data_IF_088260845761
#
_entry.id   IF_088260845761
#
_cell.length_a   1.000
_cell.length_b   1.000
_cell.length_c   1.000
_cell.angle_alpha   90.00
_cell.angle_beta   90.00
_cell.angle_gamma   90.00
#
_symmetry.space_group_name_H-M   'P 1'
#
loop_
_entity.id
_entity.type
_entity.pdbx_description
1 polymer ?
#
# COMPACT_ATOMS: atom_id res chain seq x y z
N UNK A 1 -14.84 6.55 -15.86
CA UNK A 1 -13.35 6.55 -15.30
C UNK A 1 -12.91 7.65 -14.13
N UNK A 2 -11.90 6.94 -13.85
CA UNK A 2 -11.29 7.61 -12.20
C UNK A 2 -9.81 7.57 -12.89
N UNK A 3 -8.61 8.71 -12.48
CA UNK A 3 -7.65 9.12 -12.37
C UNK A 3 -6.80 9.56 -10.74
N UNK A 4 -5.69 9.17 -10.67
CA UNK A 4 -4.90 9.80 -9.35
C UNK A 4 -3.63 9.24 -9.72
N UNK A 5 -2.88 10.54 -8.77
CA UNK A 5 -1.42 10.19 -8.58
C UNK A 5 -1.38 8.42 -7.62
N UNK A 6 -0.47 7.82 -8.05
CA UNK A 6 -0.40 6.61 -6.99
C UNK A 6 0.79 6.29 -6.21
N UNK A 7 1.21 5.87 -5.79
CA UNK A 7 2.72 4.66 -5.03
C UNK A 7 1.63 3.07 -5.61
N UNK A 8 2.28 2.47 -6.55
CA UNK A 8 1.75 0.93 -6.45
C UNK A 8 2.96 -0.52 -6.18
N UNK A 9 2.51 -1.03 -5.37
CA UNK A 9 3.10 -2.26 -5.05
C UNK A 9 2.59 -3.71 -6.05
N UNK A 10 3.38 -4.50 -6.13
CA UNK A 10 2.91 -6.03 -6.56
C UNK A 10 3.29 -6.87 -5.63
N UNK A 11 2.59 -7.63 -5.27
CA UNK A 11 2.34 -8.89 -3.78
C UNK A 11 2.49 -10.05 -4.29
N UNK A 12 3.16 -11.50 -3.67
CA UNK A 12 2.77 -12.37 -3.56
C UNK A 12 1.69 -13.24 -3.12
N UNK A 13 1.14 -12.58 -1.84
CA UNK A 13 -0.43 -12.40 -1.77
C UNK A 13 -1.18 -11.26 -1.36
N UNK A 14 -2.58 -11.50 -1.03
CA UNK A 14 -3.67 -10.64 -0.92
C UNK A 14 -3.23 -10.42 1.02
N UNK A 15 -2.52 -9.57 0.86
CA UNK A 15 -1.79 -9.34 2.66
C UNK A 15 -2.52 -8.27 2.94
N UNK A 16 -2.17 -8.00 4.27
CA UNK A 16 -3.07 -6.37 4.91
C UNK A 16 -1.82 -5.19 4.17
N UNK A 17 -2.33 -4.46 4.25
CA UNK A 17 -1.07 -3.17 4.13
C UNK A 17 -0.92 -3.01 5.14
N UNK A 18 0.95 -3.03 4.64
CA UNK A 18 1.68 -2.75 5.75
C UNK A 18 2.89 -1.61 5.32
N UNK A 19 3.42 -0.89 6.53
CA UNK A 19 4.05 -0.01 6.05
C UNK A 19 5.85 -1.00 6.04
N UNK A 20 6.58 -0.56 5.01
CA UNK A 20 7.40 -1.67 4.89
C UNK A 20 8.25 -1.43 3.60
N UNK A 21 9.43 -2.18 3.11
CA UNK A 21 10.49 -2.31 2.30
C UNK A 21 9.93 -2.39 0.67
N UNK A 22 8.59 -2.75 0.54
CA UNK A 22 8.06 -2.41 -0.58
C UNK A 22 7.33 -1.49 -1.22
N UNK A 23 6.90 -0.57 -0.57
CA UNK A 23 6.13 0.94 -0.27
C UNK A 23 7.44 1.61 -0.83
N UNK A 24 8.50 1.37 -0.35
CA UNK A 24 10.37 2.70 -0.71
C UNK A 24 10.40 1.84 -1.97
N UNK A 25 10.54 0.88 -2.35
CA UNK A 25 10.92 0.63 -3.82
C UNK A 25 9.62 0.97 -5.19
N UNK A 26 8.57 1.13 -4.35
CA UNK A 26 7.37 1.00 -5.36
C UNK A 26 7.16 2.71 -6.46
N UNK A 27 6.62 1.49 -7.63
CA UNK A 27 6.45 2.73 -8.64
C UNK A 27 5.96 3.78 -8.24
N UNK A 28 5.82 4.71 -8.55
CA UNK A 28 4.92 6.36 -9.00
C UNK A 28 4.47 6.12 -9.90
N UNK A 29 3.06 6.72 -10.25
CA UNK A 29 2.37 6.56 -11.39
C UNK A 29 1.00 7.10 -11.81
N UNK A 30 0.23 7.83 -12.55
CA UNK A 30 -0.66 8.09 -12.65
C UNK A 30 -1.02 6.16 -12.78
N UNK A 31 -2.50 6.04 -11.71
CA UNK A 31 -3.33 4.89 -12.24
C UNK A 31 -4.55 5.48 -12.33
N UNK A 32 -4.88 5.07 -13.47
CA UNK A 32 -6.00 5.23 -14.34
C UNK A 32 -7.41 4.19 -14.65
N UNK A 33 -8.28 4.15 -13.88
CA UNK A 33 -9.32 3.60 -14.56
C UNK A 33 -10.44 3.90 -15.68
N UNK A 34 -10.07 3.19 -16.79
CA UNK A 34 -10.57 3.41 -18.40
C UNK A 34 -11.59 2.23 -17.91
N UNK A 35 -12.46 1.81 -19.07
CA UNK A 35 -13.80 1.47 -19.90
C UNK A 35 -13.60 -0.01 -19.12
N UNK A 36 -12.19 -1.08 -19.36
CA UNK A 36 -11.72 -2.24 -19.97
C UNK A 36 -10.61 -2.75 -18.96
N UNK A 37 -10.09 -2.03 -18.26
CA UNK A 37 -8.78 -1.63 -17.47
C UNK A 37 -8.05 -0.94 -16.65
N UNK A 38 -7.49 -1.19 -15.80
CA UNK A 38 -6.43 -0.79 -14.99
C UNK A 38 -5.42 -0.07 -15.70
N UNK A 39 -4.80 1.00 -15.55
CA UNK A 39 -3.22 1.23 -15.93
C UNK A 39 -2.67 2.02 -14.56
N UNK A 40 -1.47 1.61 -14.82
CA UNK A 40 -0.44 2.34 -13.64
C UNK A 40 0.95 2.30 -13.96
N UNK A 41 1.66 2.96 -14.73
CA UNK A 41 2.61 2.88 -15.23
C UNK A 41 3.23 1.41 -16.24
N UNK A 42 3.88 0.42 -15.52
CA UNK A 42 3.90 -0.45 -16.47
C UNK A 42 3.38 -1.25 -16.32
N UNK A 43 2.22 -1.46 -15.33
CA UNK A 43 0.82 -2.30 -15.05
C UNK A 43 -0.19 -2.05 -16.11
N UNK A 44 -0.78 -3.21 -16.73
CA UNK A 44 -2.06 -3.08 -17.39
C UNK A 44 -2.81 -4.22 -16.78
N UNK A 45 -3.78 -3.97 -16.17
CA UNK A 45 -4.77 -4.82 -15.13
C UNK A 45 -6.09 -5.20 -15.58
N UNK A 46 -6.30 -6.09 -17.11
CA UNK A 46 -7.66 -5.59 -17.73
C UNK A 46 -8.76 -6.08 -16.95
N UNK A 47 -10.21 -5.87 -16.62
CA UNK A 47 -11.06 -5.94 -15.89
C UNK A 47 -11.87 -6.80 -15.27
N UNK A 48 -12.27 -7.73 -16.64
CA UNK A 48 -12.33 -9.21 -16.66
C UNK A 48 -11.23 -10.13 -16.30
N UNK A 49 -10.06 -9.90 -15.83
CA UNK A 49 -9.16 -10.72 -14.53
C UNK A 49 -9.03 -10.30 -13.20
N UNK A 50 -10.29 -9.55 -13.00
CA UNK A 50 -9.95 -8.80 -11.65
C UNK A 50 -10.84 -10.16 -10.85
N UNK A 51 -10.30 -10.57 -9.75
CA UNK A 51 -11.40 -11.43 -9.17
C UNK A 51 -11.50 -10.83 -8.07
N UNK A 52 -11.18 -9.96 -7.35
CA UNK A 52 -11.48 -9.34 -6.00
C UNK A 52 -11.27 -7.60 -5.78
N UNK A 53 -11.47 -6.50 -6.02
CA UNK A 53 -11.49 -5.28 -5.62
C UNK A 53 -11.93 -4.51 -4.43
N UNK A 54 -10.60 -4.68 -3.27
CA UNK A 54 -11.43 -3.12 -2.42
C UNK A 54 -10.81 -2.19 -2.23
N UNK A 55 -11.24 -1.14 -2.12
CA UNK A 55 -10.86 0.41 -1.91
C UNK A 55 -10.38 0.94 -0.39
N UNK A 56 -9.65 0.76 0.16
CA UNK A 56 -9.75 0.86 1.72
C UNK A 56 -9.00 2.28 2.08
N UNK A 57 -10.16 3.19 3.18
CA UNK A 57 -9.83 4.13 3.50
C UNK A 57 -8.93 4.20 4.62
N UNK A 58 -7.75 4.94 4.63
CA UNK A 58 -6.43 4.83 5.50
C UNK A 58 -6.79 6.14 6.09
N UNK A 59 -6.45 6.25 7.42
CA UNK A 59 -6.00 7.56 8.17
C UNK A 59 -4.60 7.68 8.71
N UNK A 60 -4.08 8.43 8.21
CA UNK A 60 -2.55 9.21 8.60
C UNK A 60 -2.50 10.34 9.38
N UNK A 61 -1.79 10.43 10.22
CA UNK A 61 -0.91 11.91 10.89
C UNK A 61 -1.36 13.37 10.18
N UNK A 62 -1.48 12.57 9.17
CA UNK A 62 -1.17 14.22 8.27
C UNK A 62 -2.40 14.37 6.92
N UNK A 63 -3.45 13.53 7.08
CA UNK A 63 -4.68 13.18 6.30
C UNK A 63 -5.25 11.88 6.52
N UNK A 64 -6.12 12.23 5.94
CA UNK A 64 -6.73 10.58 4.61
C UNK A 64 -6.29 10.51 3.41
N UNK A 65 -5.62 8.98 3.88
CA UNK A 65 -5.81 8.45 2.02
C UNK A 65 -6.62 7.20 1.96
N UNK A 66 -6.30 6.58 0.39
CA UNK A 66 -7.37 5.31 0.51
C UNK A 66 -6.11 4.59 -0.44
N UNK A 67 -6.13 3.27 -0.29
CA UNK A 67 -5.36 2.06 -0.98
C UNK A 67 -6.13 0.90 -1.80
N UNK A 68 -6.55 1.19 -3.01
CA UNK A 68 -7.01 0.23 -3.99
C UNK A 68 -6.12 -0.92 -3.94
N UNK A 69 -7.00 -2.10 -3.36
CA UNK A 69 -6.21 -3.68 -3.17
C UNK A 69 -6.91 -4.24 -4.72
N UNK A 70 -6.28 -5.17 -5.72
CA UNK A 70 -6.50 -5.48 -6.89
C UNK A 70 -6.16 -7.23 -6.83
N UNK A 71 -6.83 -7.93 -6.61
CA UNK A 71 -6.28 -8.83 -7.22
C UNK A 71 -6.88 -9.97 -8.27
N UNK A 72 -6.27 -10.48 -9.02
CA UNK A 72 -6.53 -11.13 -10.34
C UNK A 72 -6.70 -12.35 -10.37
N UNK A 73 -7.34 -13.32 -11.23
CA UNK A 73 -7.67 -14.71 -11.23
C UNK A 73 -6.50 -15.69 -11.49
N UNK A 74 -5.47 -15.19 -11.97
CA UNK A 74 -4.19 -15.44 -11.95
C UNK A 74 -3.36 -15.23 -10.64
N UNK A 75 -3.90 -14.91 -9.84
CA UNK A 75 -3.66 -14.85 -8.27
C UNK A 75 -2.47 -13.55 -8.04
N UNK A 76 -2.31 -12.93 -9.28
CA UNK A 76 -1.66 -11.55 -8.77
C UNK A 76 -2.05 -10.68 -7.68
N UNK A 77 -1.60 -10.14 -7.40
CA UNK A 77 -1.59 -9.48 -5.90
C UNK A 77 -1.26 -7.71 -6.48
N UNK A 78 -2.29 -6.40 -6.55
CA UNK A 78 -1.64 -4.89 -6.58
C UNK A 78 -2.04 -4.31 -5.01
N UNK A 79 -1.27 -3.30 -4.99
CA UNK A 79 -1.99 -1.97 -3.97
C UNK A 79 -2.01 -0.75 -4.73
N UNK A 80 -2.69 0.13 -4.40
CA UNK A 80 -2.25 1.35 -5.41
C UNK A 80 -2.45 2.51 -4.01
N UNK A 81 -1.66 2.59 -3.18
CA UNK A 81 -2.23 3.78 -2.33
C UNK A 81 -2.02 5.49 -3.01
N UNK A 82 -3.24 6.25 -2.55
CA UNK A 82 -3.27 7.11 -3.36
C UNK A 82 -4.13 8.06 -2.18
N UNK A 83 -4.78 9.45 -2.57
CA UNK A 83 -5.13 10.21 -1.91
C UNK A 83 -6.91 9.98 -1.84
N UNK A 84 -7.26 10.64 -0.99
CA UNK A 84 -8.53 10.42 -1.01
C UNK A 84 -9.42 11.05 -2.04
N UNK A 85 -9.94 10.24 -3.20
CA UNK A 85 -10.51 10.62 -4.74
C UNK A 85 -12.07 10.06 -4.67
N UNK A 86 -12.77 11.09 -4.74
CA UNK A 86 -13.79 10.97 -5.36
C UNK A 86 -14.77 9.90 -6.42
N UNK A 87 -13.89 10.41 -7.34
CA UNK A 87 -13.82 9.81 -9.04
C UNK A 87 -13.97 8.04 -8.64
N UNK A 88 -12.76 7.62 -7.77
CA UNK A 88 -12.24 6.31 -7.68
C UNK A 88 -13.27 5.34 -6.46
N UNK A 89 -13.86 6.23 -5.45
CA UNK A 89 -15.52 6.02 -5.02
C UNK A 89 -16.03 5.86 -5.49
N UNK A 90 -16.38 6.58 -6.27
CA UNK A 90 -17.94 6.85 -7.17
C UNK A 90 -18.24 6.39 -8.33
N UNK A 91 -17.20 5.87 -9.17
CA UNK A 91 -17.26 4.82 -10.39
C UNK A 91 -17.92 3.70 -10.61
N UNK A 92 -18.57 3.10 -11.47
CA UNK A 92 -19.37 2.21 -11.68
C UNK A 92 -18.57 1.19 -12.37
N UNK A 93 -17.25 1.19 -12.71
CA UNK A 93 -16.96 0.28 -13.74
C UNK A 93 -16.30 -0.81 -12.89
N UNK A 94 -15.57 -0.69 -12.30
CA UNK A 94 -15.19 -1.30 -11.18
C UNK A 94 -16.00 -2.12 -10.11
N UNK A 95 -16.43 -3.18 -10.04
CA UNK A 95 -17.44 -3.23 -8.28
C UNK A 95 -16.08 -3.40 -7.10
N UNK A 96 -16.45 -2.54 -6.35
CA UNK A 96 -15.31 -2.21 -5.54
C UNK A 96 -16.48 -2.26 -4.62
N UNK A 97 -15.40 -2.97 -2.90
CA UNK A 97 -16.51 -3.14 -1.61
C UNK A 97 -15.04 -1.99 -1.18
N UNK A 98 -15.81 -0.92 -0.46
CA UNK A 98 -15.78 -0.03 0.04
C UNK A 98 -15.20 -0.56 1.52
N UNK A 99 -13.84 -0.58 2.30
CA UNK A 99 -13.50 -0.86 3.46
C UNK A 99 -12.62 0.39 4.56
N UNK A 100 -13.20 0.19 5.57
CA UNK A 100 -12.18 0.90 6.92
C UNK A 100 -11.24 0.25 6.88
N UNK A 101 -9.86 0.30 6.56
CA UNK A 101 -8.28 0.00 6.30
C UNK A 101 -7.53 0.68 7.72
N UNK A 102 -6.71 -0.01 8.13
CA UNK A 102 -5.19 0.17 9.36
C UNK A 102 -4.10 -0.27 7.95
N UNK A 103 -2.80 0.93 8.60
CA UNK A 103 -1.74 0.75 8.01
C UNK A 103 -1.35 -0.06 9.09
N UNK A 104 -0.46 -1.49 8.88
CA UNK A 104 0.11 -2.26 9.71
C UNK A 104 1.13 -1.99 10.01
N UNK A 105 1.90 -2.19 10.76
CA UNK A 105 3.60 -2.71 10.82
C UNK A 105 4.35 -3.22 10.37
N UNK A 106 5.44 -3.43 9.51
CA UNK A 106 5.97 -4.72 9.30
C UNK A 106 6.76 -5.37 10.76
N UNK A 107 6.35 -6.35 10.56
CA UNK A 107 7.13 -7.04 11.83
C UNK A 107 8.63 -6.76 11.86
N UNK A 108 9.74 -7.19 10.47
CA UNK A 108 10.80 -7.01 10.03
C UNK A 108 11.45 -5.05 10.75
N UNK A 109 10.45 -4.03 10.59
CA UNK A 109 11.06 -2.71 11.31
C UNK A 109 10.66 -2.86 11.81
N UNK A 110 10.13 -3.56 13.05
CA UNK A 110 10.00 -3.42 14.66
C UNK A 110 11.25 -4.32 15.14
N UNK A 111 11.34 -5.31 15.10
CA UNK A 111 12.59 -5.99 15.31
C UNK A 111 13.99 -5.13 14.85
N UNK A 112 13.92 -4.46 13.76
CA UNK A 112 15.46 -4.01 13.75
C UNK A 112 15.37 -2.76 14.78
N UNK A 113 14.41 -2.13 14.54
CA UNK A 113 14.21 -0.71 15.68
C UNK A 113 14.98 -1.48 17.26
N UNK A 114 14.15 -2.55 17.43
CA UNK A 114 14.82 -3.25 18.75
C UNK A 114 16.01 -3.70 19.06
N UNK A 115 16.50 -3.65 18.02
CA UNK A 115 18.49 -4.10 18.05
C UNK A 115 19.25 -3.17 18.35
N UNK A 116 18.85 -1.89 17.13
CA UNK A 116 19.14 -0.73 17.27
C UNK A 116 19.24 0.04 18.60
N UNK A 117 18.39 0.13 19.07
CA UNK A 117 18.14 0.89 20.44
C UNK A 117 18.44 -0.13 21.63
N UNK A 118 18.40 -1.19 21.77
CA UNK A 118 19.51 -2.18 22.56
C UNK A 118 20.86 -1.79 22.66
N UNK A 119 21.11 -1.76 20.94
CA UNK A 119 22.80 -1.21 20.87
C UNK A 119 23.05 -0.08 20.87
N UNK A 120 22.15 0.92 20.72
CA UNK A 120 22.19 2.48 21.62
C UNK A 120 22.56 2.78 22.41
N UNK A 121 21.76 1.75 23.71
CA UNK A 121 21.66 1.91 25.02
C UNK A 121 23.43 1.02 25.03
N UNK A 122 23.31 -0.05 24.74
CA UNK A 122 24.69 -0.67 25.30
C UNK A 122 26.30 0.25 25.10
N UNK A 123 25.76 0.68 24.32
CA UNK A 123 26.88 1.74 23.62
C UNK A 123 27.24 3.06 24.43
N UNK A 124 25.28 3.78 24.79
CA UNK A 124 25.88 4.67 25.48
C UNK A 124 26.07 4.68 27.32
N UNK A 125 25.74 3.08 27.90
CA UNK A 125 26.71 2.38 29.04
C UNK A 125 28.35 2.48 28.58
N UNK A 126 28.86 1.77 28.38
CA UNK A 126 29.84 1.29 27.93
C UNK A 126 30.72 2.97 27.08
N UNK A 127 30.27 4.10 27.11
CA UNK A 127 30.87 5.40 26.80
C UNK A 127 31.03 6.23 27.99
N UNK A 128 30.02 6.39 28.70
CA UNK A 128 29.39 7.26 29.87
C UNK A 128 29.72 6.68 31.27
N UNK A 129 28.93 4.96 31.51
CA UNK A 129 28.83 4.26 32.56
C UNK A 129 30.10 3.73 32.74
N UNK A 130 30.54 2.31 32.46
CA UNK A 130 31.64 1.96 32.47
C UNK A 130 33.21 2.32 32.55
N UNK A 131 32.69 3.36 32.03
CA UNK A 131 34.32 4.54 31.80
C UNK A 131 34.11 5.30 32.53
#
# INVERSE_FOLDING_TARGET
MAADASKGIATTSDQDIQRGVDWVTSQRAVILLTEEKIVCGKWIIPLDTISTARLLKINTLFGGGQVLKVQTTDKKNYQFGMQLNSEWVNQERLALVLEKGEVKHSTFSIVARLITVGFLIYWFYERFIAN
#
